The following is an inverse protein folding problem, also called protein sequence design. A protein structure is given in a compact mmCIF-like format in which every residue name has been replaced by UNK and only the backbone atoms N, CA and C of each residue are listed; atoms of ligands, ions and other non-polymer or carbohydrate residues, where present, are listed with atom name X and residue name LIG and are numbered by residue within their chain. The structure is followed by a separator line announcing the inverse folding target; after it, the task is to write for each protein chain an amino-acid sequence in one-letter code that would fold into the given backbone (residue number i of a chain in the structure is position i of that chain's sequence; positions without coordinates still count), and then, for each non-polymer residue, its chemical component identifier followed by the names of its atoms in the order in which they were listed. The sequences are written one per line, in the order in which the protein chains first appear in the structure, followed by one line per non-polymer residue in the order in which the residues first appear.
data_IF_607141042418
#
_entry.id   IF_607141042418
#
_cell.length_a   1.000
_cell.length_b   1.000
_cell.length_c   1.000
_cell.angle_alpha   90.00
_cell.angle_beta   90.00
_cell.angle_gamma   90.00
#
_symmetry.space_group_name_H-M   'P 1'
#
loop_
_entity.id
_entity.type
_entity.pdbx_description
1 polymer ?
#
# COMPACT_ATOMS: atom_id res chain seq x y z
N UNK A 1 60.11 37.41 -12.62
CA UNK A 1 59.07 37.12 -13.21
C UNK A 1 58.73 35.98 -13.03
N UNK A 2 57.86 35.44 -12.73
CA UNK A 2 57.39 33.86 -12.14
C UNK A 2 55.98 33.87 -12.41
N UNK A 3 55.30 33.06 -13.21
CA UNK A 3 53.87 33.16 -12.85
C UNK A 3 53.72 31.69 -12.32
N UNK A 4 52.80 32.08 -11.04
CA UNK A 4 51.75 31.18 -10.89
C UNK A 4 50.79 30.60 -11.42
N UNK A 5 50.77 29.53 -11.57
CA UNK A 5 49.61 28.83 -12.95
C UNK A 5 48.78 28.12 -11.15
N UNK A 6 47.41 28.37 -11.05
CA UNK A 6 46.73 27.44 -10.01
C UNK A 6 45.77 26.45 -10.51
N UNK A 7 45.90 25.40 -10.93
CA UNK A 7 44.41 24.35 -11.70
C UNK A 7 43.60 24.24 -10.28
N UNK A 8 42.38 24.97 -10.70
CA UNK A 8 41.39 24.15 -9.40
C UNK A 8 40.87 22.76 -10.43
N UNK A 9 40.97 21.70 -10.14
CA UNK A 9 40.09 20.92 -10.37
C UNK A 9 38.63 20.91 -9.44
N UNK A 10 37.52 21.04 -10.53
CA UNK A 10 36.17 20.74 -10.53
C UNK A 10 35.78 19.47 -10.36
N UNK A 11 35.83 18.67 -8.98
CA UNK A 11 35.09 17.31 -9.22
C UNK A 11 33.53 17.53 -9.35
N UNK A 12 33.53 17.26 -10.19
CA UNK A 12 31.86 16.94 -10.94
C UNK A 12 31.14 15.91 -10.39
N UNK A 13 30.51 15.62 -9.40
CA UNK A 13 29.57 14.40 -9.01
C UNK A 13 28.86 14.18 -9.63
N UNK A 14 28.51 13.40 -10.66
CA UNK A 14 27.27 12.98 -11.36
C UNK A 14 26.50 12.09 -10.21
N UNK A 15 25.73 12.60 -9.82
CA UNK A 15 24.50 12.00 -8.95
C UNK A 15 23.93 11.02 -10.42
N UNK A 16 23.82 10.00 -10.80
CA UNK A 16 22.87 8.74 -11.34
C UNK A 16 21.63 9.10 -10.89
N UNK A 17 20.79 10.13 -10.87
CA UNK A 17 19.37 10.27 -10.51
C UNK A 17 19.10 8.65 -10.67
N UNK A 18 18.46 8.25 -9.19
CA UNK A 18 17.98 6.78 -9.33
C UNK A 18 16.82 6.85 -10.59
N UNK A 19 17.12 5.92 -11.19
CA UNK A 19 16.25 5.27 -12.68
C UNK A 19 15.07 4.91 -12.20
N UNK A 20 13.45 5.98 -12.08
CA UNK A 20 12.54 5.06 -11.55
C UNK A 20 12.65 4.12 -12.53
N UNK A 21 12.42 2.87 -11.95
CA UNK A 21 11.96 1.82 -11.97
C UNK A 21 10.63 1.58 -11.80
N UNK A 22 9.67 1.63 -12.64
CA UNK A 22 8.38 2.22 -13.25
C UNK A 22 8.04 0.46 -12.63
N UNK A 23 7.25 0.84 -11.64
CA UNK A 23 6.26 -0.70 -10.96
C UNK A 23 5.54 -0.75 -12.40
N UNK A 24 5.62 -2.19 -13.03
CA UNK A 24 4.82 -2.64 -13.88
C UNK A 24 4.51 -3.48 -13.70
N UNK A 25 3.06 -4.06 -13.47
CA UNK A 25 2.96 -5.06 -12.97
C UNK A 25 2.44 -5.73 -14.63
N UNK A 26 2.79 -6.90 -14.57
CA UNK A 26 2.21 -7.19 -15.90
C UNK A 26 0.96 -7.70 -16.45
N UNK A 27 0.04 -7.60 -15.31
CA UNK A 27 -1.34 -7.42 -14.95
C UNK A 27 -2.17 -7.33 -13.85
N UNK A 28 -3.69 -6.41 -13.79
CA UNK A 28 -4.17 -6.96 -13.00
C UNK A 28 -4.54 -7.53 -12.30
N UNK A 29 -4.92 -7.73 -10.73
CA UNK A 29 -6.01 -8.74 -10.02
C UNK A 29 -7.22 -8.42 -10.31
N UNK A 30 -7.86 -8.91 -10.58
CA UNK A 30 -9.53 -8.29 -11.31
C UNK A 30 -10.49 -7.92 -10.04
N UNK A 31 -10.33 -8.91 -9.33
CA UNK A 31 -10.82 -8.41 -7.78
C UNK A 31 -10.41 -7.76 -6.69
N UNK A 32 -9.15 -7.59 -6.69
CA UNK A 32 -8.57 -6.72 -6.05
C UNK A 32 -8.79 -4.91 -6.72
N UNK A 33 -8.43 -5.19 -7.91
CA UNK A 33 -8.80 -3.96 -8.54
C UNK A 33 -10.40 -3.71 -8.25
N UNK A 34 -11.54 -4.61 -8.46
CA UNK A 34 -12.90 -4.00 -8.58
C UNK A 34 -13.08 -3.92 -7.02
N UNK A 35 -12.45 -4.55 -6.25
CA UNK A 35 -12.82 -4.08 -4.82
C UNK A 35 -12.08 -2.38 -4.49
N UNK A 36 -10.86 -2.27 -5.31
CA UNK A 36 -10.04 -0.88 -4.91
C UNK A 36 -10.61 0.12 -5.46
N UNK A 37 -10.80 0.16 -6.34
CA UNK A 37 -11.45 1.22 -7.71
C UNK A 37 -13.18 1.16 -7.87
N UNK A 38 -13.74 1.81 -7.29
CA UNK A 38 -15.28 1.67 -7.09
C UNK A 38 -15.60 2.51 -7.23
N UNK A 39 -16.58 2.80 -8.60
CA UNK A 39 -17.11 3.93 -9.25
C UNK A 39 -18.48 4.54 -7.79
N UNK A 40 -17.28 6.20 -7.60
CA UNK A 40 -18.88 6.62 -6.83
C UNK A 40 -19.98 7.05 -7.52
N UNK A 41 -21.09 5.98 -7.48
CA UNK A 41 -22.10 6.28 -8.43
C UNK A 41 -23.21 7.53 -7.97
N UNK A 42 -22.81 8.21 -6.46
CA UNK A 42 -23.37 9.26 -5.91
C UNK A 42 -23.01 10.12 -6.38
N UNK A 43 -21.88 10.42 -6.59
CA UNK A 43 -21.07 11.68 -6.94
C UNK A 43 -21.64 12.54 -7.89
N UNK A 44 -21.64 13.96 -7.69
CA UNK A 44 -21.96 15.33 -8.27
C UNK A 44 -20.79 15.37 -9.31
N UNK A 45 -20.86 15.39 -10.73
CA UNK A 45 -19.82 15.86 -11.24
C UNK A 45 -19.59 17.21 -12.17
N UNK A 46 -18.50 17.93 -11.74
CA UNK A 46 -18.89 19.31 -12.51
C UNK A 46 -17.81 18.76 -14.00
N UNK A 47 -17.17 18.08 -14.00
CA UNK A 47 -16.74 17.76 -15.45
C UNK A 47 -16.85 16.00 -15.58
N UNK A 48 -17.13 15.56 -16.74
CA UNK A 48 -17.57 13.78 -16.88
C UNK A 48 -15.97 13.98 -18.18
N UNK A 49 -15.21 12.97 -18.41
CA UNK A 49 -14.07 12.37 -19.20
C UNK A 49 -13.52 13.62 -19.84
N UNK A 50 -13.54 14.36 -19.16
CA UNK A 50 -12.30 15.55 -19.99
C UNK A 50 -10.85 15.44 -19.67
N UNK A 51 -10.08 15.93 -21.07
CA UNK A 51 -8.78 15.82 -20.52
C UNK A 51 -8.50 17.09 -19.65
N UNK A 52 -7.08 16.54 -19.28
CA UNK A 52 -6.61 17.35 -17.91
C UNK A 52 -5.28 18.10 -18.73
N UNK A 53 -5.70 19.39 -19.41
CA UNK A 53 -3.94 19.88 -19.98
C UNK A 53 -3.24 20.72 -19.14
N UNK A 54 -1.68 20.52 -19.32
CA UNK A 54 -0.70 21.29 -18.81
C UNK A 54 -0.50 23.14 -19.35
N UNK A 55 0.12 23.85 -18.91
CA UNK A 55 0.48 25.24 -19.77
C UNK A 55 0.93 24.79 -21.32
N UNK A 56 1.83 23.36 -21.58
CA UNK A 56 2.07 23.17 -22.33
C UNK A 56 1.63 22.32 -23.28
N UNK A 57 0.38 22.37 -23.43
CA UNK A 57 -0.92 21.86 -24.38
C UNK A 57 -0.32 20.54 -24.61
N UNK A 58 0.28 19.11 -23.10
CA UNK A 58 0.38 18.16 -22.98
C UNK A 58 -0.90 17.75 -22.45
N UNK A 59 -1.24 16.21 -22.39
CA UNK A 59 -2.46 15.97 -21.56
C UNK A 59 -1.35 15.27 -20.19
N UNK A 60 -2.41 15.27 -18.94
CA UNK A 60 -2.03 14.16 -17.61
C UNK A 60 -3.11 13.09 -18.50
N UNK A 61 -1.62 11.76 -18.13
CA UNK A 61 -1.87 10.41 -18.60
C UNK A 61 -1.27 9.44 -17.26
N UNK A 62 -2.35 8.12 -17.12
CA UNK A 62 -2.12 7.18 -16.62
C UNK A 62 -2.02 5.99 -17.36
N UNK A 63 -1.05 5.33 -17.35
CA UNK A 63 -0.71 3.71 -17.75
C UNK A 63 -1.21 3.02 -16.51
N UNK A 64 -2.47 2.11 -16.74
CA UNK A 64 -3.25 1.63 -15.83
C UNK A 64 -2.07 -0.26 -15.25
N UNK A 65 -1.26 -0.23 -15.81
CA UNK A 65 -0.16 -1.07 -15.53
C UNK A 65 1.23 -0.77 -14.48
N UNK A 66 1.01 0.68 -14.47
CA UNK A 66 2.03 1.03 -13.78
C UNK A 66 2.01 1.73 -12.40
N UNK A 67 1.62 1.12 -12.04
CA UNK A 67 0.94 0.85 -10.16
C UNK A 67 1.34 -0.67 -9.88
N UNK A 68 0.68 -0.56 -8.50
CA UNK A 68 0.73 -2.32 -8.13
C UNK A 68 -0.96 -2.84 -8.58
N UNK A 69 -1.08 -4.27 -8.47
CA UNK A 69 -2.08 -4.78 -8.80
C UNK A 69 -3.19 -4.67 -8.72
N UNK A 70 -3.84 -3.74 -7.85
CA UNK A 70 -4.92 -2.48 -8.09
C UNK A 70 -5.06 -1.35 -8.96
N UNK A 71 -3.96 -0.94 -9.73
CA UNK A 71 -3.56 0.42 -10.22
C UNK A 71 -3.23 1.56 -8.51
N UNK A 72 -3.23 0.71 -7.97
CA UNK A 72 -2.91 1.81 -6.87
C UNK A 72 -1.35 2.10 -7.05
N UNK A 73 -1.04 3.41 -6.70
CA UNK A 73 0.08 3.92 -6.72
C UNK A 73 0.66 4.35 -7.54
N UNK A 74 -0.42 4.38 -9.27
CA UNK A 74 -0.08 4.67 -10.26
C UNK A 74 0.35 6.14 -10.63
N UNK A 75 1.34 6.26 -10.90
CA UNK A 75 1.97 7.91 -11.28
C UNK A 75 1.34 8.39 -12.33
N UNK A 76 1.08 9.92 -12.49
CA UNK A 76 0.55 10.57 -13.31
C UNK A 76 1.37 11.30 -14.49
N UNK A 77 1.40 10.56 -15.47
CA UNK A 77 2.42 11.01 -16.65
C UNK A 77 2.22 12.31 -17.45
N UNK A 78 2.77 12.80 -18.24
CA UNK A 78 2.60 13.78 -19.18
C UNK A 78 2.91 13.25 -20.28
N UNK A 79 2.30 13.53 -21.24
CA UNK A 79 1.95 12.83 -22.52
C UNK A 79 1.39 14.09 -23.74
N UNK A 80 1.48 13.70 -24.87
CA UNK A 80 0.75 14.15 -26.33
C UNK A 80 -0.17 13.67 -26.01
N UNK A 81 -1.72 14.81 -26.28
CA UNK A 81 -3.31 14.44 -25.82
C UNK A 81 -3.34 13.47 -26.93
N UNK A 82 -4.02 12.14 -26.71
CA UNK A 82 -4.62 10.97 -27.58
C UNK A 82 -6.13 10.82 -27.54
N UNK A 83 -6.74 11.43 -26.49
CA UNK A 83 -7.84 10.69 -26.26
C UNK A 83 -7.90 9.89 -25.63
N UNK A 84 -7.28 8.62 -25.30
CA UNK A 84 -7.34 7.67 -24.64
C UNK A 84 -7.67 7.26 -23.35
N UNK A 85 -8.73 6.69 -22.96
CA UNK A 85 -9.24 6.74 -21.48
C UNK A 85 -8.54 7.07 -20.36
N UNK A 86 -7.25 6.37 -20.44
CA UNK A 86 -6.19 7.09 -19.69
C UNK A 86 -6.18 8.25 -19.76
N UNK A 87 -6.43 9.21 -20.33
CA UNK A 87 -6.46 10.77 -20.21
C UNK A 87 -7.39 11.62 -20.40
N UNK A 88 -8.93 11.02 -19.67
CA UNK A 88 -9.61 11.27 -19.56
C UNK A 88 -10.44 11.05 -17.92
N UNK A 89 -10.67 12.05 -17.50
CA UNK A 89 -11.00 12.58 -15.83
C UNK A 89 -12.32 12.75 -16.02
N UNK A 90 -12.70 12.28 -14.65
CA UNK A 90 -14.31 12.65 -14.03
C UNK A 90 -13.29 14.11 -12.77
N UNK A 91 -14.01 15.29 -12.52
CA UNK A 91 -13.98 15.94 -11.62
C UNK A 91 -15.36 16.07 -11.10
N UNK A 92 -15.39 15.71 -9.45
CA UNK A 92 -16.52 15.51 -8.23
C UNK A 92 -16.32 16.92 -6.97
N UNK A 93 -17.27 17.06 -6.92
CA UNK A 93 -17.36 18.12 -6.14
C UNK A 93 -18.24 17.52 -4.82
N UNK A 94 -18.56 16.52 -4.87
CA UNK A 94 -19.55 15.97 -4.00
C UNK A 94 -19.78 14.34 -4.11
N UNK A 95 -19.92 13.69 -2.97
CA UNK A 95 -19.95 11.96 -3.06
C UNK A 95 -19.78 11.63 -2.01
N UNK A 96 -19.95 10.10 -2.26
CA UNK A 96 -19.28 9.38 -0.68
C UNK A 96 -17.59 9.93 -0.32
N UNK A 97 -17.12 9.74 -1.34
CA UNK A 97 -15.62 10.43 -1.25
C UNK A 97 -15.50 11.70 -0.94
N UNK A 98 -16.35 12.66 -1.20
CA UNK A 98 -16.34 13.97 -1.34
C UNK A 98 -17.15 14.64 -0.59
N UNK A 99 -17.53 15.42 0.85
CA UNK A 99 -18.26 15.67 2.01
C UNK A 99 -17.54 17.23 2.18
N UNK A 100 -16.41 17.79 1.47
CA UNK A 100 -16.35 18.72 1.84
C UNK A 100 -16.34 19.80 0.82
N UNK A 101 -17.54 20.85 1.00
CA UNK A 101 -17.72 21.90 -0.10
C UNK A 101 -16.40 22.53 -0.16
N UNK A 102 -16.61 23.18 -1.62
CA UNK A 102 -15.52 23.82 -2.25
C UNK A 102 -14.56 23.21 -2.16
N UNK A 103 -14.18 21.91 -2.55
CA UNK A 103 -13.53 21.17 -2.82
C UNK A 103 -13.76 20.08 -3.88
N UNK A 104 -12.89 19.52 -4.75
CA UNK A 104 -12.97 18.13 -5.72
C UNK A 104 -11.97 17.06 -5.41
N UNK A 105 -12.59 15.98 -5.70
CA UNK A 105 -11.95 15.18 -6.00
C UNK A 105 -11.16 14.93 -8.23
N UNK A 106 -9.87 14.57 -8.87
CA UNK A 106 -9.94 14.26 -9.55
C UNK A 106 -10.11 12.76 -9.92
N UNK A 107 -10.81 12.13 -10.86
CA UNK A 107 -10.67 10.78 -10.95
C UNK A 107 -10.65 10.12 -12.50
N UNK A 108 -9.30 9.73 -12.38
CA UNK A 108 -9.21 8.81 -13.72
C UNK A 108 -10.37 7.95 -14.14
N UNK A 109 -10.69 8.11 -15.51
CA UNK A 109 -11.91 7.25 -15.96
C UNK A 109 -11.33 5.67 -16.29
N UNK A 110 -10.21 5.36 -16.38
CA UNK A 110 -9.92 4.25 -17.08
C UNK A 110 -9.66 3.33 -15.62
N UNK A 111 -9.66 3.96 -14.81
CA UNK A 111 -9.02 3.24 -13.63
C UNK A 111 -9.56 3.14 -12.44
N UNK A 112 -10.70 4.33 -12.20
CA UNK A 112 -11.37 4.60 -11.03
C UNK A 112 -11.07 5.30 -10.02
N UNK A 113 -9.37 5.62 -10.06
CA UNK A 113 -8.74 5.65 -8.76
C UNK A 113 -8.60 7.38 -8.86
N UNK A 114 -8.75 7.76 -7.65
CA UNK A 114 -8.26 9.00 -7.27
C UNK A 114 -6.93 9.99 -7.28
N UNK A 115 -6.92 11.13 -7.55
CA UNK A 115 -6.05 11.86 -7.69
C UNK A 115 -5.17 11.98 -6.19
N UNK A 116 -4.37 11.60 -5.53
CA UNK A 116 -3.86 11.37 -4.38
C UNK A 116 -1.95 12.36 -4.15
N UNK A 117 -2.03 12.98 -3.29
CA UNK A 117 -0.57 13.26 -2.79
C UNK A 117 -0.40 12.76 -1.81
N UNK A 118 1.08 12.26 -1.59
CA UNK A 118 1.75 11.89 -0.35
C UNK A 118 3.18 12.47 -0.24
N UNK A 119 3.10 13.08 1.01
CA UNK A 119 4.10 13.81 1.09
C UNK A 119 5.35 13.17 1.64
N UNK A 120 5.41 11.93 2.28
CA UNK A 120 5.74 10.97 2.46
C UNK A 120 7.06 10.43 1.61
N UNK A 121 6.25 10.09 0.40
CA UNK A 121 6.95 9.79 -1.02
C UNK A 121 8.04 10.51 -1.15
N UNK A 122 8.88 9.64 -2.08
CA UNK A 122 10.29 10.29 -2.34
C UNK A 122 9.37 11.40 -4.04
N UNK A 123 10.47 12.55 -4.35
CA UNK A 123 10.12 13.16 -5.67
C UNK A 123 10.07 12.33 -6.37
N UNK A 124 9.22 12.88 -7.72
CA UNK A 124 8.70 12.35 -8.90
C UNK A 124 8.05 11.37 -8.65
N UNK A 125 7.71 11.04 -6.90
CA UNK A 125 6.21 9.73 -7.06
C UNK A 125 5.60 10.28 -5.75
N UNK A 126 5.64 11.97 -5.51
CA UNK A 126 4.62 12.33 -4.25
C UNK A 126 3.08 12.39 -4.83
N UNK A 127 3.03 12.68 -6.16
CA UNK A 127 1.89 12.53 -6.91
C UNK A 127 1.28 11.39 -7.60
N UNK A 128 0.21 10.14 -7.36
CA UNK A 128 -0.21 8.85 -7.64
C UNK A 128 -1.55 8.87 -7.82
N UNK A 129 -2.09 7.91 -8.96
CA UNK A 129 -3.64 7.36 -8.68
C UNK A 129 -3.85 6.52 -7.15
N UNK A 130 -4.78 6.61 -6.46
CA UNK A 130 -5.10 5.68 -5.11
C UNK A 130 -6.34 5.52 -5.32
N UNK A 131 -6.55 4.69 -4.59
CA UNK A 131 -8.51 4.34 -4.62
C UNK A 131 -9.39 5.59 -3.60
N UNK A 132 -10.32 5.90 -3.96
CA UNK A 132 -10.70 7.25 -3.72
C UNK A 132 -11.16 6.64 -2.42
N UNK A 133 -11.13 7.35 -1.46
CA UNK A 133 -11.17 7.95 -0.37
C UNK A 133 -9.75 7.16 0.87
N UNK A 134 -9.00 7.17 0.48
CA UNK A 134 -7.92 7.29 1.01
C UNK A 134 -7.17 5.43 1.68
N UNK A 135 -7.27 4.94 1.40
CA UNK A 135 -7.36 3.34 1.72
C UNK A 135 -7.35 2.61 0.45
N UNK A 136 -6.11 1.52 0.06
CA UNK A 136 -5.57 1.24 -0.61
C UNK A 136 -6.67 -0.48 -1.39
N UNK A 137 -7.80 -0.79 -0.35
CA UNK A 137 -8.89 -1.64 -0.88
C UNK A 137 -10.28 -0.38 -1.41
N UNK A 138 -10.16 0.62 -1.68
CA UNK A 138 -11.40 1.67 -1.79
C UNK A 138 -12.52 1.62 -0.46
N UNK A 139 -12.06 1.04 0.70
CA UNK A 139 -12.88 1.10 1.68
C UNK A 139 -13.26 2.61 2.54
N UNK A 140 -11.97 3.23 2.17
CA UNK A 140 -12.09 4.69 3.01
C UNK A 140 -13.09 5.93 2.99
N UNK A 141 -12.93 6.82 3.38
CA UNK A 141 -13.82 7.71 3.66
C UNK A 141 -12.58 8.95 3.43
N UNK A 142 -14.00 10.33 3.34
CA UNK A 142 -12.75 11.43 2.39
C UNK A 142 -11.60 11.80 3.44
N UNK A 143 -10.89 12.04 2.64
CA UNK A 143 -9.35 12.02 2.66
C UNK A 143 -8.72 13.55 2.28
N UNK A 144 -8.15 14.29 3.11
CA UNK A 144 -7.65 14.95 2.71
C UNK A 144 -6.06 15.17 1.75
N UNK A 145 -5.45 14.38 1.81
CA UNK A 145 -4.77 13.71 0.60
C UNK A 145 -5.36 13.78 -0.81
N UNK A 146 -6.64 13.78 -1.24
CA UNK A 146 -7.17 13.47 -2.48
C UNK A 146 -8.17 14.83 -2.56
N UNK A 147 -8.24 15.92 -1.65
CA UNK A 147 -9.19 16.79 -1.88
C UNK A 147 -8.17 18.13 -2.39
N UNK A 148 -8.70 19.21 -3.03
CA UNK A 148 -7.91 20.20 -3.80
C UNK A 148 -9.58 21.20 -3.63
N UNK A 149 -8.87 22.39 -3.29
CA UNK A 149 -9.87 23.43 -3.68
C UNK A 149 -10.25 23.60 -4.73
N UNK A 150 -11.24 23.68 -5.25
CA UNK A 150 -12.06 24.46 -6.49
C UNK A 150 -13.12 25.49 -6.61
N UNK A 151 -12.99 25.88 -7.81
CA UNK A 151 -14.30 27.41 -8.03
C UNK A 151 -15.05 26.94 -8.76
N UNK A 152 -15.62 25.95 -9.32
CA UNK A 152 -16.11 25.26 -10.39
C UNK A 152 -15.91 25.92 -11.60
N UNK A 153 -14.59 25.91 -11.94
CA UNK A 153 -14.16 27.20 -13.27
C UNK A 153 -13.34 25.82 -14.17
N UNK A 154 -12.99 25.69 -15.16
CA UNK A 154 -12.37 24.90 -16.38
C UNK A 154 -10.80 25.25 -15.94
N UNK A 155 -10.40 26.41 -15.52
CA UNK A 155 -9.03 26.70 -15.10
C UNK A 155 -8.62 27.76 -16.14
N UNK A 156 -7.70 28.10 -16.41
CA UNK A 156 -6.61 27.86 -15.93
C UNK A 156 -6.69 27.59 -14.44
N UNK A 157 -6.12 26.68 -13.47
CA UNK A 157 -6.28 26.10 -12.18
C UNK A 157 -4.85 25.92 -11.62
N UNK A 158 -4.22 26.11 -10.07
CA UNK A 158 -3.35 25.54 -9.65
C UNK A 158 -4.06 24.54 -8.89
N UNK A 159 -3.50 23.29 -8.68
CA UNK A 159 -4.03 22.04 -7.92
C UNK A 159 -3.40 22.50 -6.41
N UNK A 160 -3.71 22.53 -5.59
CA UNK A 160 -2.79 22.38 -4.25
C UNK A 160 -3.62 21.48 -2.84
N UNK A 161 -3.24 20.16 -2.87
CA UNK A 161 -3.58 19.38 -1.87
C UNK A 161 -3.93 19.82 -0.44
N UNK A 162 -5.07 19.73 0.44
CA UNK A 162 -5.44 20.14 0.95
C UNK A 162 -4.70 19.53 2.27
N UNK A 163 -3.57 18.85 2.50
CA UNK A 163 -3.16 18.21 3.05
C UNK A 163 -1.49 18.31 3.38
N UNK A 164 -0.94 19.61 2.50
CA UNK A 164 -0.09 20.33 2.61
C UNK A 164 -0.52 21.83 2.15
N UNK A 165 -0.29 22.68 3.05
CA UNK A 165 -0.84 24.15 2.35
C UNK A 165 0.99 24.86 1.73
N UNK A 166 0.95 25.26 0.28
CA UNK A 166 1.82 26.12 0.14
C UNK A 166 2.72 25.19 -1.03
N UNK A 167 1.84 24.09 -0.73
CA UNK A 167 2.58 22.87 -2.09
C UNK A 167 1.93 22.78 -2.81
N UNK A 168 1.70 22.69 -4.35
CA UNK A 168 1.03 22.72 -5.41
C UNK A 168 1.41 21.74 -6.08
N UNK A 169 0.94 21.15 -7.13
CA UNK A 169 0.98 19.65 -8.50
C UNK A 169 1.72 20.78 -9.85
N UNK A 170 3.27 19.86 -9.59
CA UNK A 170 3.72 20.28 -10.81
C UNK A 170 4.16 19.73 -11.91
N UNK A 171 3.92 20.11 -12.95
CA UNK A 171 4.50 19.31 -14.32
C UNK A 171 6.31 18.99 -14.49
N UNK A 172 6.64 17.95 -13.87
CA UNK A 172 8.38 18.23 -13.92
C UNK A 172 8.83 17.63 -15.22
N UNK A 173 10.26 18.07 -15.73
CA UNK A 173 11.22 18.18 -16.57
C UNK A 173 11.30 16.55 -16.77
N UNK A 174 10.78 15.30 -16.36
CA UNK A 174 10.96 14.32 -16.54
C UNK A 174 9.37 13.68 -16.99
N UNK A 175 8.63 14.59 -17.43
CA UNK A 175 7.23 14.26 -17.53
C UNK A 175 6.27 13.29 -16.81
N UNK A 176 6.52 13.75 -15.49
CA UNK A 176 5.57 13.23 -14.31
C UNK A 176 4.83 13.92 -13.73
N UNK A 177 3.77 14.27 -13.18
CA UNK A 177 3.36 15.32 -12.01
C UNK A 177 3.86 14.80 -11.02
N UNK A 178 4.12 16.16 -9.94
CA UNK A 178 4.78 15.88 -8.75
C UNK A 178 4.34 17.12 -7.98
N UNK A 179 5.21 17.43 -7.10
CA UNK A 179 5.06 18.62 -6.18
C UNK A 179 6.25 19.76 -6.59
N UNK A 180 5.96 20.91 -6.29
CA UNK A 180 6.36 22.12 -6.03
C UNK A 180 5.86 23.20 -4.84
N UNK A 181 6.45 23.88 -4.06
CA UNK A 181 6.22 25.34 -3.78
C UNK A 181 5.29 26.11 -5.00
N UNK A 182 4.18 26.30 -3.92
CA UNK A 182 3.26 27.60 -5.31
C UNK A 182 3.97 28.45 -5.38
N UNK A 183 3.68 28.81 -6.86
CA UNK A 183 4.04 29.82 -7.35
C UNK A 183 2.95 29.70 -8.70
N UNK A 184 2.27 31.06 -8.26
CA UNK A 184 1.16 31.70 -9.21
C UNK A 184 1.68 32.15 -10.61
N UNK A 185 3.09 32.17 -10.71
CA UNK A 185 3.84 32.52 -12.33
C UNK A 185 4.23 31.86 -12.80
N UNK A 186 4.35 30.41 -12.19
CA UNK A 186 4.80 29.07 -12.68
C UNK A 186 3.92 28.51 -13.44
N UNK A 187 4.20 27.95 -14.91
CA UNK A 187 3.33 28.00 -16.01
C UNK A 187 3.44 26.21 -15.52
N UNK A 188 4.20 25.64 -15.26
CA UNK A 188 4.41 24.19 -14.96
C UNK A 188 3.07 23.69 -13.84
N UNK A 189 2.71 24.65 -13.14
CA UNK A 189 1.97 24.40 -12.26
C UNK A 189 0.12 24.70 -12.31
N UNK A 190 -0.25 25.25 -13.38
CA UNK A 190 -0.93 25.71 -14.37
C UNK A 190 -1.89 24.56 -14.89
N UNK A 191 -3.29 23.97 -14.86
CA UNK A 191 -3.80 23.27 -15.44
C UNK A 191 -5.22 23.51 -15.81
N UNK A 192 -5.77 22.83 -17.07
CA UNK A 192 -7.11 23.41 -17.53
C UNK A 192 -8.08 22.27 -17.97
N UNK A 193 -9.07 21.88 -17.59
CA UNK A 193 -9.94 20.97 -18.05
C UNK A 193 -10.71 21.57 -18.73
N UNK A 194 -11.20 19.92 -19.26
CA UNK A 194 -11.88 19.90 -21.17
C UNK A 194 -11.00 21.08 -21.99
N UNK A 195 -9.86 21.56 -22.21
CA UNK A 195 -9.83 21.94 -23.03
C UNK A 195 -8.93 21.32 -24.23
N UNK A 196 -9.26 21.18 -25.36
CA UNK A 196 -9.00 19.85 -26.57
C UNK A 196 -7.68 20.80 -27.08
N UNK A 197 -6.98 19.86 -27.05
CA UNK A 197 -5.66 20.53 -27.73
C UNK A 197 -6.31 20.32 -29.41
N UNK A 198 -6.46 21.69 -30.50
CA UNK A 198 -7.30 21.91 -31.49
C UNK A 198 -6.20 20.89 -32.40
N UNK A 199 -6.85 19.79 -32.96
CA UNK A 199 -7.17 18.91 -34.30
C UNK A 199 -8.75 18.70 -34.83
N UNK A 200 -9.19 18.91 -35.25
CA UNK A 200 -10.49 18.68 -36.49
C UNK A 200 -10.61 17.24 -36.05
N UNK A 201 -12.34 16.60 -35.95
CA UNK A 201 -13.22 17.13 -36.86
C UNK A 201 -14.52 16.54 -35.72
N UNK A 202 -15.71 17.70 -35.71
CA UNK A 202 -16.95 17.74 -35.52
C UNK A 202 -17.77 16.46 -35.47
N UNK A 203 -18.59 16.32 -34.63
CA UNK A 203 -20.05 16.38 -34.22
C UNK A 203 -20.26 15.79 -33.20
N UNK A 204 -21.59 16.14 -32.50
CA UNK A 204 -22.56 15.92 -31.58
C UNK A 204 -23.64 15.15 -32.67
N UNK A 205 -24.44 14.12 -32.42
CA UNK A 205 -25.89 14.80 -31.41
C UNK A 205 -25.79 13.88 -30.30
N UNK A 206 -26.82 14.36 -29.12
CA UNK A 206 -27.35 13.82 -28.15
C UNK A 206 -28.18 12.53 -28.05
N UNK A 207 -28.02 11.98 -27.17
CA UNK A 207 -29.50 11.24 -26.63
C UNK A 207 -30.45 10.24 -27.04
N UNK A 208 -30.62 9.00 -27.25
CA UNK A 208 -31.79 7.82 -26.57
C UNK A 208 -30.69 6.62 -26.31
N UNK A 209 -31.78 6.52 -25.08
CA UNK A 209 -32.00 5.49 -24.65
C UNK A 209 -32.42 4.44 -24.93
N UNK A 210 -32.51 3.31 -24.33
CA UNK A 210 -33.28 2.06 -24.84
C UNK A 210 -32.95 1.23 -25.95
N UNK A 211 -32.95 0.20 -25.95
CA UNK A 211 -33.48 -1.54 -24.95
C UNK A 211 -32.70 -2.39 -24.77
N UNK A 212 -33.04 -3.21 -23.55
CA UNK A 212 -32.19 -4.11 -22.74
C UNK A 212 -32.66 -6.18 -23.79
N UNK A 213 -32.52 -7.11 -23.40
CA UNK A 213 -31.59 -7.94 -23.04
C UNK A 213 -31.59 -8.69 -24.13
N UNK A 214 -30.44 -9.79 -24.14
CA UNK A 214 -30.34 -11.09 -25.07
C UNK A 214 -29.52 -11.87 -24.29
N UNK A 215 -31.15 -12.75 -23.56
CA UNK A 215 -30.77 -14.54 -23.18
C UNK A 215 -30.99 -15.24 -24.56
N UNK A 216 -30.40 -16.28 -24.47
CA UNK A 216 -30.68 -17.92 -24.85
C UNK A 216 -29.22 -18.22 -26.02
N UNK A 217 -28.87 -19.49 -25.73
CA UNK A 217 -29.30 -20.60 -25.04
C UNK A 217 -28.41 -21.74 -26.06
N UNK A 218 -28.32 -22.60 -24.79
CA UNK A 218 -27.47 -23.63 -25.10
C UNK A 218 -28.01 -24.47 -26.41
N UNK A 219 -26.37 -25.13 -26.54
CA UNK A 219 -27.12 -26.91 -27.64
C UNK A 219 -25.11 -27.26 -27.42
N UNK A 220 -25.52 -28.58 -26.50
CA UNK A 220 -24.26 -29.44 -27.01
C UNK A 220 -24.24 -29.68 -28.01
N UNK A 221 -22.64 -30.09 -28.22
CA UNK A 221 -22.08 -31.47 -28.76
C UNK A 221 -21.40 -31.81 -28.08
N UNK A 222 -20.95 -32.88 -27.54
CA UNK A 222 -20.06 -34.16 -27.63
C UNK A 222 -18.45 -34.62 -28.33
N UNK A 223 -17.65 -34.85 -27.47
CA UNK A 223 -16.27 -36.11 -27.69
C UNK A 223 -15.07 -35.74 -28.35
N UNK A 224 -14.26 -35.81 -27.49
CA UNK A 224 -13.34 -37.22 -27.66
C UNK A 224 -12.43 -36.81 -27.14
N UNK A 225 -12.00 -37.41 -25.54
CA UNK A 225 -10.45 -37.73 -24.90
C UNK A 225 -9.46 -38.07 -25.55
N UNK A 226 -7.87 -37.97 -26.27
CA UNK A 226 -7.78 -38.54 -26.05
C UNK A 226 -6.17 -38.94 -25.17
N UNK A 227 -6.19 -40.33 -25.10
CA UNK A 227 -5.37 -40.74 -23.78
C UNK A 227 -4.07 -40.72 -24.56
N UNK A 228 -2.76 -40.35 -23.98
CA UNK A 228 -1.52 -40.71 -24.36
C UNK A 228 -0.67 -41.21 -23.38
N UNK A 229 -0.51 -42.35 -23.29
CA UNK A 229 0.39 -43.01 -22.60
C UNK A 229 1.89 -43.13 -22.95
N UNK A 230 2.94 -42.65 -21.91
CA UNK A 230 4.32 -43.33 -21.98
C UNK A 230 5.05 -43.36 -20.72
N UNK A 231 5.35 -44.74 -21.25
CA UNK A 231 6.09 -46.10 -20.17
C UNK A 231 6.96 -45.28 -19.34
N UNK A 232 7.16 -46.16 -18.13
CA UNK A 232 8.49 -46.15 -17.27
C UNK A 232 9.76 -46.65 -17.33
N UNK A 233 10.81 -46.33 -16.90
CA UNK A 233 12.13 -46.99 -16.49
C UNK A 233 12.86 -46.64 -15.70
N UNK A 234 12.96 -47.71 -14.81
CA UNK A 234 13.39 -47.86 -13.26
C UNK A 234 15.32 -47.64 -13.24
N UNK A 235 15.92 -47.04 -12.66
CA UNK A 235 17.21 -47.70 -11.85
C UNK A 235 17.40 -47.57 -10.77
N UNK A 236 17.60 -48.66 -9.96
CA UNK A 236 18.20 -49.30 -8.41
C UNK A 236 18.84 -48.52 -7.58
N UNK A 237 19.24 -48.85 -6.07
CA UNK A 237 19.59 -48.29 -5.19
C UNK A 237 21.13 -48.24 -4.57
N UNK A 238 22.10 -47.32 -4.26
CA UNK A 238 23.30 -48.04 -3.10
C UNK A 238 23.75 -46.67 -2.68
N UNK A 239 24.91 -46.83 -1.73
CA UNK A 239 24.65 -47.20 -0.09
C UNK A 239 25.43 -46.09 0.54
N UNK A 240 24.76 -45.67 1.80
CA UNK A 240 25.66 -44.92 3.11
C UNK A 240 27.30 -45.31 3.33
N UNK A 241 27.94 -44.16 3.85
CA UNK A 241 28.69 -43.92 5.11
C UNK A 241 29.36 -42.92 5.05
N UNK A 242 30.01 -42.12 6.20
CA UNK A 242 29.45 -42.17 7.34
C UNK A 242 30.09 -40.28 7.48
N UNK A 243 29.55 -39.40 8.54
CA UNK A 243 29.63 -38.66 9.76
C UNK A 243 31.18 -37.50 9.69
N UNK A 244 30.47 -35.82 9.79
CA UNK A 244 30.73 -35.37 10.84
C UNK A 244 29.93 -34.32 11.18
N UNK A 245 30.08 -33.74 12.36
CA UNK A 245 28.75 -33.00 13.51
C UNK A 245 28.81 -31.25 12.81
N UNK A 246 28.17 -30.92 12.50
CA UNK A 246 27.59 -29.23 13.50
C UNK A 246 26.01 -28.74 13.12
N UNK A 247 26.07 -28.38 14.09
CA UNK A 247 25.10 -27.51 14.36
C UNK A 247 23.60 -27.55 13.77
N UNK A 248 22.08 -27.56 14.84
CA UNK A 248 20.92 -27.82 13.89
C UNK A 248 21.02 -26.58 14.01
N UNK A 249 20.46 -26.21 13.06
CA UNK A 249 19.87 -25.07 12.55
C UNK A 249 18.04 -25.20 13.24
N UNK A 250 17.81 -25.03 13.71
CA UNK A 250 15.81 -25.21 13.84
C UNK A 250 15.92 -24.54 12.35
N UNK A 251 14.95 -25.29 11.60
CA UNK A 251 14.20 -25.31 9.72
C UNK A 251 13.15 -24.35 10.35
N UNK A 252 13.06 -23.02 9.69
CA UNK A 252 12.66 -22.16 9.40
C UNK A 252 11.04 -23.13 8.70
N UNK A 253 10.02 -23.26 9.27
CA UNK A 253 9.04 -23.67 8.83
C UNK A 253 8.26 -22.48 8.16
N UNK A 254 9.01 -21.88 7.36
CA UNK A 254 8.15 -20.80 6.18
C UNK A 254 7.77 -21.83 4.74
N UNK A 255 6.61 -21.99 4.51
CA UNK A 255 6.84 -22.44 3.28
C UNK A 255 7.53 -21.90 2.47
N UNK A 256 8.61 -22.46 1.83
CA UNK A 256 9.17 -22.04 0.95
C UNK A 256 8.79 -22.49 -0.93
N UNK A 257 7.76 -21.88 -1.04
CA UNK A 257 7.65 -22.03 -2.72
C UNK A 257 7.44 -23.12 -3.36
N UNK A 258 7.08 -24.35 -3.08
CA UNK A 258 7.16 -25.83 -4.01
C UNK A 258 5.74 -26.01 -3.56
N UNK A 259 4.31 -25.83 -2.59
CA UNK A 259 3.35 -25.67 -2.75
C UNK A 259 2.81 -24.82 -4.09
N UNK A 260 2.25 -26.05 -5.30
CA UNK A 260 1.45 -25.82 -6.86
C UNK A 260 -0.02 -25.22 -5.86
N UNK A 261 -0.08 -25.90 -5.07
CA UNK A 261 -1.59 -25.47 -4.16
C UNK A 261 -1.68 -23.70 -4.01
N UNK A 262 -2.56 -22.81 -4.36
CA UNK A 262 -3.00 -21.35 -4.00
C UNK A 262 -3.07 -21.60 -2.57
N UNK A 263 -2.38 -20.82 -1.65
CA UNK A 263 -2.85 -20.52 -0.47
C UNK A 263 -3.84 -19.44 -0.03
N UNK A 264 -4.88 -19.95 0.08
CA UNK A 264 -6.14 -19.02 -0.31
C UNK A 264 -5.98 -17.65 1.37
N UNK A 265 -6.37 -16.74 0.96
CA UNK A 265 -5.96 -15.87 1.93
C UNK A 265 -7.53 -15.45 1.77
N UNK A 266 -7.76 -14.81 3.34
CA UNK A 266 -9.42 -14.01 3.81
C UNK A 266 -9.29 -12.58 3.68
N UNK A 267 -8.68 -11.68 2.70
CA UNK A 267 -8.76 -10.63 2.01
C UNK A 267 -8.43 -10.62 1.03
N UNK A 268 -8.11 -8.99 0.29
CA UNK A 268 -7.49 -8.41 -1.24
C UNK A 268 -6.49 -9.58 -1.60
N UNK A 269 -7.06 -9.91 -2.76
CA UNK A 269 -6.07 -11.02 -3.67
C UNK A 269 -6.48 -12.23 -3.57
N UNK A 270 -7.21 -13.21 -2.56
CA UNK A 270 -7.71 -14.19 -2.58
C UNK A 270 -6.72 -15.39 -2.66
N UNK A 271 -5.36 -15.37 -3.19
CA UNK A 271 -4.71 -16.08 -2.70
C UNK A 271 -3.33 -15.38 -2.37
N UNK A 272 -2.37 -15.75 -1.47
CA UNK A 272 -1.25 -15.77 -1.19
C UNK A 272 0.06 -15.37 -2.13
N UNK A 273 0.44 -14.47 -2.64
CA UNK A 273 1.62 -13.90 -3.79
C UNK A 273 2.93 -14.32 -2.71
N UNK A 274 3.53 -15.19 -2.62
CA UNK A 274 4.83 -14.91 -2.17
C UNK A 274 6.06 -14.22 -2.18
N UNK A 275 6.36 -14.15 -3.49
CA UNK A 275 7.15 -12.61 -3.84
C UNK A 275 6.64 -11.29 -3.39
N UNK A 276 5.43 -10.93 -3.43
CA UNK A 276 4.86 -9.92 -2.94
C UNK A 276 5.02 -9.69 -1.60
N UNK A 277 4.29 -10.84 -0.63
CA UNK A 277 4.93 -10.72 0.80
C UNK A 277 5.96 -10.72 1.44
N UNK A 278 6.81 -11.86 0.62
CA UNK A 278 8.30 -11.62 0.72
C UNK A 278 9.15 -10.26 0.56
N UNK A 279 8.52 -9.23 -0.50
CA UNK A 279 8.86 -8.18 -0.43
C UNK A 279 8.35 -6.94 0.52
N UNK A 280 6.92 -7.21 1.21
CA UNK A 280 6.37 -6.26 1.71
C UNK A 280 7.06 -6.77 3.02
N UNK A 281 7.37 -8.10 3.46
CA UNK A 281 7.88 -7.90 5.23
C UNK A 281 9.26 -8.76 4.96
N UNK A 282 10.23 -8.01 4.36
CA UNK A 282 11.71 -8.18 4.31
C UNK A 282 12.46 -8.73 5.34
N UNK A 283 13.25 -9.13 5.85
CA UNK A 283 13.87 -9.05 7.32
C UNK A 283 14.52 -8.60 7.23
N UNK A 284 14.31 -7.63 8.20
CA UNK A 284 15.80 -6.87 8.38
C UNK A 284 16.78 -7.02 9.53
N UNK A 285 17.87 -7.70 8.66
CA UNK A 285 19.34 -8.06 9.19
C UNK A 285 19.76 -6.99 9.62
N UNK A 286 19.68 -5.91 10.33
CA UNK A 286 19.76 -4.82 10.74
C UNK A 286 19.21 -4.56 12.00
N UNK A 287 18.45 -5.64 12.39
CA UNK A 287 17.42 -5.21 13.85
C UNK A 287 17.92 -5.61 15.00
N UNK A 288 18.19 -5.04 15.99
CA UNK A 288 18.51 -5.34 17.01
C UNK A 288 17.32 -5.66 17.92
N UNK A 289 17.22 -6.78 18.49
CA UNK A 289 16.60 -7.37 19.07
C UNK A 289 16.58 -7.59 20.61
N UNK A 290 15.49 -6.99 21.78
CA UNK A 290 15.71 -6.80 22.96
C UNK A 290 15.17 -8.27 23.26
N UNK A 291 14.24 -9.05 22.72
CA UNK A 291 13.47 -10.19 22.64
C UNK A 291 13.07 -11.28 21.13
N UNK A 292 13.46 -12.35 21.09
CA UNK A 292 13.54 -13.03 19.74
C UNK A 292 12.62 -14.38 19.90
N UNK A 293 11.46 -14.81 19.36
CA UNK A 293 10.35 -15.88 19.07
C UNK A 293 9.85 -15.94 20.60
N UNK A 294 9.51 -15.11 21.34
CA UNK A 294 8.72 -15.11 22.19
C UNK A 294 7.45 -15.00 22.50
N UNK A 295 6.38 -15.26 23.01
CA UNK A 295 5.36 -15.17 23.08
C UNK A 295 4.57 -13.81 23.80
N UNK A 296 3.52 -13.15 23.53
CA UNK A 296 3.19 -12.20 24.64
C UNK A 296 1.75 -12.62 24.73
N UNK A 297 1.92 -12.91 26.41
CA UNK A 297 0.61 -13.13 27.04
C UNK A 297 0.05 -12.11 27.82
N UNK A 298 -1.46 -12.36 27.53
CA UNK A 298 -2.26 -10.85 27.78
C UNK A 298 -2.73 -11.57 29.37
N UNK A 299 -3.50 -10.52 30.11
CA UNK A 299 -3.49 -10.41 31.83
C UNK A 299 -4.84 -12.13 31.65
N UNK A 300 -5.70 -12.57 30.70
CA UNK A 300 -7.12 -13.45 30.58
C UNK A 300 -5.58 -15.16 30.71
N UNK A 301 -4.16 -14.44 30.09
CA UNK A 301 -3.74 -15.81 29.90
C UNK A 301 -3.25 -15.97 28.46
N UNK A 302 -4.03 -15.74 27.78
CA UNK A 302 -3.90 -16.13 25.99
C UNK A 302 -2.78 -15.27 25.52
N UNK A 303 -1.97 -15.76 24.41
CA UNK A 303 -1.48 -15.51 23.80
C UNK A 303 -1.34 -14.83 22.56
N UNK A 304 -1.00 -13.59 21.95
CA UNK A 304 -0.90 -12.82 21.16
C UNK A 304 -0.82 -14.20 19.47
N UNK A 305 -1.65 -13.86 18.81
CA UNK A 305 -1.56 -15.18 17.91
C UNK A 305 -1.76 -14.51 16.46
N UNK A 306 -0.87 -14.50 15.12
CA UNK A 306 -0.98 -14.34 13.41
C UNK A 306 -1.68 -15.44 12.54
N UNK A 307 -2.73 -15.67 12.11
CA UNK A 307 -2.68 -16.30 11.01
C UNK A 307 -2.37 -15.60 9.96
N UNK A 308 -1.54 -16.12 9.43
CA UNK A 308 -0.57 -15.91 7.85
C UNK A 308 -1.93 -15.31 6.75
N UNK A 309 -3.02 -16.40 6.85
CA UNK A 309 -3.79 -16.38 5.95
C UNK A 309 -5.06 -15.40 5.88
N UNK A 310 -5.40 -14.81 7.42
CA UNK A 310 -6.34 -13.63 7.56
C UNK A 310 -5.77 -12.52 7.05
N UNK A 311 -4.89 -11.78 5.78
CA UNK A 311 -4.17 -10.84 5.60
C UNK A 311 -5.05 -10.89 4.13
N UNK A 312 -4.18 -9.98 3.48
CA UNK A 312 -4.05 -9.65 1.93
C UNK A 312 -3.31 -10.87 1.47
N UNK A 313 -3.26 -10.61 0.18
CA UNK A 313 -1.73 -11.73 -0.89
C UNK A 313 -0.51 -11.26 -0.31
N UNK A 314 -0.41 -10.27 0.33
CA UNK A 314 1.02 -9.79 0.99
C UNK A 314 1.18 -9.90 2.38
N UNK A 315 0.52 -10.84 3.03
CA UNK A 315 -0.02 -10.90 4.49
C UNK A 315 0.51 -9.62 5.06
N UNK A 316 -0.13 -8.42 4.60
CA UNK A 316 -0.99 -7.60 5.16
C UNK A 316 -2.02 -7.28 5.62
N UNK A 317 -2.54 -6.16 6.50
CA UNK A 317 -4.11 -6.35 7.42
C UNK A 317 -4.55 -7.92 7.80
N UNK A 318 -3.70 -7.98 8.22
CA UNK A 318 -3.91 -9.24 9.21
C UNK A 318 -4.55 -9.20 10.50
N UNK A 319 -5.69 -9.15 10.77
CA UNK A 319 -6.12 -9.40 12.24
C UNK A 319 -5.27 -10.09 13.24
N UNK A 320 -4.95 -8.95 14.32
CA UNK A 320 -4.28 -10.00 15.48
C UNK A 320 -5.03 -10.85 16.54
N UNK A 321 -5.39 -12.22 17.10
CA UNK A 321 -5.99 -12.51 17.54
C UNK A 321 -5.61 -13.47 19.12
N UNK A 322 -6.20 -13.17 19.99
CA UNK A 322 -5.79 -14.23 21.28
C UNK A 322 -6.01 -15.26 20.98
N UNK A 323 -5.16 -16.40 21.81
CA UNK A 323 -5.33 -17.90 21.31
C UNK A 323 -4.81 -18.37 22.85
N UNK A 324 -5.37 -19.96 22.94
CA UNK A 324 -4.57 -20.20 24.41
C UNK A 324 -2.89 -20.59 23.93
N UNK A 325 -1.75 -20.29 24.44
CA UNK A 325 -0.58 -20.33 24.33
C UNK A 325 -0.54 -21.74 24.41
N UNK A 326 0.36 -22.26 22.97
CA UNK A 326 0.45 -23.27 22.54
C UNK A 326 2.12 -23.60 22.08
N UNK A 327 2.93 -22.66 21.88
CA UNK A 327 4.29 -22.17 21.74
C UNK A 327 4.46 -22.54 19.67
N UNK A 328 3.66 -22.23 19.17
CA UNK A 328 3.57 -21.89 17.70
C UNK A 328 4.40 -21.00 17.50
N UNK A 329 4.76 -21.04 16.31
CA UNK A 329 5.44 -20.06 15.22
C UNK A 329 4.04 -18.76 15.36
N UNK A 330 3.03 -19.12 14.94
CA UNK A 330 1.75 -18.51 14.87
C UNK A 330 2.10 -17.30 16.16
N UNK A 331 2.50 -17.72 17.40
CA UNK A 331 2.62 -17.02 18.68
C UNK A 331 4.07 -16.41 18.23
N UNK A 332 4.67 -16.44 17.95
CA UNK A 332 6.54 -16.10 18.04
C UNK A 332 6.30 -14.79 17.21
N UNK A 333 6.81 -14.16 18.31
CA UNK A 333 7.24 -12.30 18.42
C UNK A 333 8.54 -11.82 18.59
N UNK A 334 9.05 -11.35 17.96
CA UNK A 334 10.55 -10.58 18.06
C UNK A 334 10.27 -8.68 18.62
N UNK A 335 10.99 -8.16 19.54
CA UNK A 335 10.88 -7.05 20.05
C UNK A 335 11.83 -6.67 19.67
N UNK A 336 11.61 -5.49 18.49
CA UNK A 336 13.46 -4.83 17.92
C UNK A 336 13.36 -3.67 18.20
N UNK A 337 14.52 -3.09 18.85
CA UNK A 337 14.73 -1.78 20.23
C UNK A 337 15.33 -1.15 18.83
N UNK A 338 15.88 -1.30 17.92
CA UNK A 338 16.17 -0.57 16.31
C UNK A 338 16.54 -1.35 15.54
N UNK A 339 16.61 -1.12 14.02
CA UNK A 339 16.92 -1.18 12.46
C UNK A 339 16.62 -0.47 11.65
N UNK A 340 16.62 -0.81 10.61
CA UNK A 340 16.24 -0.36 9.21
C UNK A 340 14.78 0.26 9.16
N UNK A 341 13.95 -0.19 10.11
CA UNK A 341 12.72 0.16 10.29
C UNK A 341 12.21 0.49 11.63
N UNK A 342 13.27 0.68 12.83
CA UNK A 342 13.63 1.50 14.03
C UNK A 342 14.36 2.31 14.17
N UNK A 343 13.92 3.60 14.17
CA UNK A 343 15.44 4.51 14.52
C UNK A 343 15.02 5.70 15.48
N UNK A 344 14.02 5.01 16.17
CA UNK A 344 13.13 5.59 17.59
C UNK A 344 13.45 4.98 19.13
N UNK A 345 14.62 6.03 19.74
CA UNK A 345 14.90 5.43 20.76
C UNK A 345 13.66 5.13 21.71
N UNK A 346 13.93 4.17 22.52
CA UNK A 346 12.85 4.18 23.83
C UNK A 346 11.37 3.45 23.49
N UNK A 347 11.45 3.63 22.04
CA UNK A 347 10.14 2.39 21.55
C UNK A 347 10.94 0.98 20.95
N UNK A 348 9.62 0.12 20.70
CA UNK A 348 10.02 -0.79 19.56
C UNK A 348 8.96 -0.99 18.74
N UNK A 349 9.22 -2.01 17.40
CA UNK A 349 8.75 -2.82 16.93
C UNK A 349 8.06 -4.15 17.78
N UNK A 350 6.83 -4.46 17.59
CA UNK A 350 6.40 -6.19 17.75
C UNK A 350 6.55 -6.41 16.28
N UNK A 351 7.32 -7.50 16.26
CA UNK A 351 7.38 -8.36 14.87
C UNK A 351 6.80 -9.28 14.53
N UNK A 352 6.25 -9.86 14.08
CA UNK A 352 5.99 -11.90 13.95
C UNK A 352 7.44 -12.11 13.47
N UNK A 353 7.65 -13.60 14.20
CA UNK A 353 8.55 -14.24 13.92
C UNK A 353 8.03 -14.92 12.52
N UNK A 354 6.78 -15.10 12.36
CA UNK A 354 6.54 -16.01 11.07
C UNK A 354 6.45 -14.99 9.92
N UNK A 355 5.98 -13.87 9.75
CA UNK A 355 5.22 -13.28 8.67
C UNK A 355 6.43 -12.31 8.82
N UNK A 356 7.19 -11.49 9.33
CA UNK A 356 8.30 -10.69 9.86
C UNK A 356 7.29 -9.50 9.03
N UNK A 357 6.34 -8.98 9.40
CA UNK A 357 5.59 -8.16 9.43
C UNK A 357 5.14 -7.12 11.17
N UNK A 358 4.83 -6.50 11.15
CA UNK A 358 4.93 -5.01 12.40
C UNK A 358 3.32 -5.02 12.91
N UNK A 359 3.42 -5.40 13.84
CA UNK A 359 2.00 -4.95 14.52
C UNK A 359 2.04 -3.45 14.50
N UNK A 360 1.03 -3.24 13.85
CA UNK A 360 0.18 -1.33 13.38
C UNK A 360 -1.09 -1.28 13.91
N UNK A 361 -1.77 -0.31 14.64
CA UNK A 361 -2.67 0.28 15.27
C UNK A 361 -3.10 1.45 13.97
N UNK A 362 -4.18 1.31 13.51
CA UNK A 362 -4.92 2.24 12.46
C UNK A 362 -6.64 2.61 13.16
N UNK A 363 -6.31 3.80 13.43
CA UNK A 363 -7.56 3.93 14.70
C UNK A 363 -8.81 4.15 13.48
N UNK A 364 -8.72 4.42 12.25
CA UNK A 364 -9.37 4.57 11.28
C UNK A 364 -10.09 3.48 10.84
N UNK A 365 -9.45 2.44 11.13
CA UNK A 365 -10.33 0.69 10.90
C UNK A 365 -11.41 0.87 11.77
N UNK A 366 -12.60 -0.18 11.45
CA UNK A 366 -13.69 -0.44 12.38
C UNK A 366 -12.85 -1.42 13.42
N UNK A 367 -13.66 -1.67 14.63
CA UNK A 367 -13.10 -2.59 15.50
C UNK A 367 -13.61 -3.99 15.28
N UNK A 368 -12.02 -4.72 16.05
CA UNK A 368 -11.99 -5.73 15.05
C UNK A 368 -10.50 -5.79 14.39
N UNK A 369 -10.57 -4.51 13.82
CA UNK A 369 -9.83 -4.44 12.95
C UNK A 369 -8.56 -3.38 12.56
N UNK A 370 -8.88 -2.93 14.17
CA UNK A 370 -8.11 -1.32 14.31
C UNK A 370 -6.33 -2.23 14.53
N UNK A 371 -6.22 -3.28 15.10
CA UNK A 371 -4.71 -3.86 15.09
C UNK A 371 -4.52 -4.68 14.28
N UNK A 372 -3.91 -4.79 13.32
CA UNK A 372 -3.23 -5.90 12.11
C UNK A 372 -1.98 -5.71 12.32
N UNK A 373 -1.67 -7.03 11.51
CA UNK A 373 0.00 -7.01 11.60
C UNK A 373 0.23 -6.33 9.57
N UNK A 374 1.31 -5.38 9.66
CA UNK A 374 1.57 -5.05 8.57
C UNK A 374 3.06 -4.70 8.20
N UNK A 375 3.13 -4.50 7.37
CA UNK A 375 4.70 -4.23 6.59
C UNK A 375 5.18 -3.16 7.44
N UNK A 376 6.15 -3.45 7.93
CA UNK A 376 7.62 -2.54 8.74
C UNK A 376 7.68 -1.24 8.10
N UNK A 377 7.66 -0.29 8.70
CA UNK A 377 8.19 0.86 8.13
C UNK A 377 5.98 1.30 7.31
N UNK A 378 5.34 1.25 8.00
CA UNK A 378 4.19 1.59 7.59
C UNK A 378 3.28 1.93 6.56
N UNK A 379 4.51 1.11 4.99
CA UNK A 379 3.67 1.53 3.97
C UNK A 379 3.73 -0.42 3.31
N UNK A 380 2.36 -0.40 2.43
CA UNK A 380 2.15 -2.04 2.11
C UNK A 380 3.26 -3.06 1.30
N UNK A 381 4.19 -2.39 1.12
CA UNK A 381 4.97 -2.64 0.02
C UNK A 381 6.21 -3.06 0.67
N UNK A 382 6.75 -2.32 1.93
CA UNK A 382 7.65 -2.29 2.80
C UNK A 382 9.01 -1.80 2.84
N UNK A 383 8.89 -0.67 1.56
CA UNK A 383 9.49 0.48 1.27
C UNK A 383 9.85 1.50 2.69
N UNK A 384 8.74 1.89 3.53
CA UNK A 384 8.75 2.84 4.34
C UNK A 384 9.95 2.91 5.00
N UNK A 385 9.30 3.82 5.94
CA UNK A 385 10.17 4.13 7.06
C UNK A 385 9.31 4.47 8.20
N UNK A 386 10.08 4.21 9.72
CA UNK A 386 9.34 4.46 10.55
C UNK A 386 8.16 4.48 10.75
N UNK A 387 7.04 4.36 11.27
CA UNK A 387 5.72 5.08 11.69
C UNK A 387 5.33 5.07 13.53
N UNK A 388 4.92 5.83 13.33
CA UNK A 388 4.70 6.11 14.90
C UNK A 388 2.68 5.21 14.82
N UNK A 389 2.12 4.59 14.06
CA UNK A 389 1.45 3.29 14.41
C UNK A 389 1.78 1.90 14.49
N UNK A 390 3.61 1.86 14.44
CA UNK A 390 3.63 1.03 14.40
C UNK A 390 5.30 0.68 15.93
N UNK A 391 5.47 1.98 16.46
CA UNK A 391 6.23 2.44 17.44
C UNK A 391 5.35 2.03 18.48
N UNK A 392 5.77 1.53 20.23
CA UNK A 392 5.44 0.93 21.25
C UNK A 392 6.65 1.53 22.04
N UNK A 393 6.50 2.19 23.19
CA UNK A 393 7.13 2.77 23.84
C UNK A 393 7.97 1.54 25.13
N UNK A 394 9.10 0.78 25.14
CA UNK A 394 9.58 0.36 25.78
C UNK A 394 10.99 0.52 26.71
N UNK A 395 11.64 0.54 27.23
CA UNK A 395 12.49 0.33 28.05
C UNK A 395 13.22 -1.25 28.65
N UNK A 396 14.31 -1.27 28.12
CA UNK A 396 14.51 -2.48 28.01
C UNK A 396 15.05 -3.04 29.63
N UNK A 397 15.04 -4.12 29.58
CA UNK A 397 14.80 -4.79 30.95
C UNK A 397 12.96 -5.30 31.50
N UNK A 398 12.39 -4.64 31.07
CA UNK A 398 11.00 -5.52 31.90
C UNK A 398 10.40 -6.98 31.22
N UNK A 399 9.93 -7.99 31.82
CA UNK A 399 9.16 -9.14 31.40
C UNK A 399 8.16 -8.98 30.97
N UNK A 400 6.85 -7.69 30.86
CA UNK A 400 5.94 -7.17 30.52
C UNK A 400 5.76 -6.00 29.87
N UNK A 401 5.30 -6.19 28.45
CA UNK A 401 4.88 -4.81 27.53
C UNK A 401 3.64 -4.23 27.81
N UNK A 402 3.59 -2.88 27.78
CA UNK A 402 2.64 -2.70 27.37
C UNK A 402 2.32 -1.91 25.81
N UNK A 403 1.40 -2.33 25.21
CA UNK A 403 1.15 -2.25 24.22
C UNK A 403 0.06 -0.73 23.63
N UNK A 404 1.00 0.68 24.39
CA UNK A 404 0.44 1.53 24.15
C UNK A 404 0.66 2.45 22.52
N UNK A 405 -0.27 2.06 21.45
CA UNK A 405 1.31 2.81 20.23
C UNK A 405 1.55 4.16 20.26
N UNK A 406 2.38 4.94 19.55
CA UNK A 406 2.82 6.10 19.63
C UNK A 406 1.36 7.46 19.18
N UNK A 407 1.32 6.66 18.19
CA UNK A 407 0.18 7.37 17.41
C UNK A 407 -1.21 7.63 18.16
N UNK A 408 -1.05 6.74 19.01
CA UNK A 408 -2.25 6.51 20.42
C UNK A 408 -1.97 7.54 21.13
N UNK A 409 -1.07 8.46 21.49
CA UNK A 409 -0.56 9.46 22.53
C UNK A 409 -0.63 8.97 23.75
N UNK A 410 -0.09 7.87 24.03
CA UNK A 410 -0.04 6.95 25.43
C UNK A 410 -1.75 7.04 26.27
N UNK A 411 -2.54 7.26 25.72
CA UNK A 411 -4.17 7.43 25.75
C UNK A 411 -4.90 6.40 25.28
N UNK A 412 -3.85 5.48 24.31
CA UNK A 412 -4.73 3.61 24.03
C UNK A 412 -3.86 2.95 24.04
N UNK A 413 -4.68 1.97 24.07
CA UNK A 413 -3.66 0.51 24.58
C UNK A 413 -4.08 -0.83 24.29
N UNK A 414 -3.48 -1.36 23.65
CA UNK A 414 -4.06 -2.69 22.69
C UNK A 414 -4.71 -3.74 23.83
N UNK A 415 -5.92 -4.11 23.57
CA UNK A 415 -6.54 -4.99 24.60
C UNK A 415 -7.52 -6.12 23.95
N UNK A 416 -7.58 -7.49 24.37
CA UNK A 416 -8.95 -8.31 23.19
C UNK A 416 -9.81 -7.80 23.44
N UNK A 417 -10.59 -7.35 22.76
CA UNK A 417 -11.79 -7.40 22.48
C UNK A 417 -12.89 -8.73 22.98
N UNK A 418 -14.18 -7.97 22.80
CA UNK A 418 -15.82 -9.09 22.93
C UNK A 418 -15.03 -11.06 21.89
N UNK A 419 -14.80 -10.67 20.48
CA UNK A 419 -14.59 -11.43 19.48
C UNK A 419 -13.10 -12.19 19.86
N UNK A 420 -12.49 -11.68 20.81
CA UNK A 420 -11.04 -12.49 20.72
C UNK A 420 -10.38 -11.65 20.23
N UNK A 421 -10.36 -10.64 19.29
CA UNK A 421 -9.17 -9.93 18.60
C UNK A 421 -8.61 -8.91 19.06
N UNK A 422 -7.37 -8.63 18.78
CA UNK A 422 -6.88 -7.44 19.49
C UNK A 422 -7.04 -6.63 18.87
N UNK A 423 -7.81 -4.71 19.76
CA UNK A 423 -8.41 -4.26 19.76
C UNK A 423 -7.73 -3.11 20.14
N UNK A 424 -8.72 -1.95 20.36
CA UNK A 424 -8.11 -0.66 21.61
C UNK A 424 -8.87 -0.24 22.42
N UNK A 425 -8.09 0.38 23.07
CA UNK A 425 -9.06 0.67 24.62
C UNK A 425 -8.42 2.10 25.05
N UNK A 426 -9.16 3.21 25.85
CA UNK A 426 -8.25 3.69 27.01
C UNK A 426 -7.44 2.70 27.73
N UNK A 427 -5.99 3.63 27.80
CA UNK A 427 -4.77 3.10 28.74
C UNK A 427 -6.15 3.15 30.53
N UNK A 428 -5.75 2.65 31.01
CA UNK A 428 -6.28 2.12 32.50
C UNK A 428 -5.19 2.47 33.16
N UNK A 429 -5.87 2.98 34.24
CA UNK A 429 -4.52 3.56 35.54
C UNK A 429 -3.57 2.85 35.95
N UNK A 430 -3.84 0.89 35.96
CA UNK A 430 -3.15 -0.27 36.58
C UNK A 430 -2.74 -0.51 35.14
N UNK A 431 -1.67 0.19 34.24
CA UNK A 431 -1.05 -0.58 33.27
C UNK A 431 -0.87 -2.20 33.29
N UNK A 432 -0.61 -2.98 34.00
CA UNK A 432 -0.59 -4.04 34.17
C UNK A 432 -1.64 -4.75 33.79
N UNK A 433 -3.16 -4.63 34.01
CA UNK A 433 -4.60 -4.91 33.62
C UNK A 433 -4.00 -5.10 32.07
N UNK A 434 -3.53 -4.56 31.44
CA UNK A 434 -3.64 -4.23 30.13
C UNK A 434 -2.22 -4.87 29.29
N UNK A 435 -1.16 -5.08 30.10
CA UNK A 435 0.06 -5.49 29.77
C UNK A 435 0.25 -6.70 29.35
N UNK A 436 0.85 -6.62 28.55
CA UNK A 436 1.58 -8.63 27.91
C UNK A 436 2.87 -9.01 28.82
N UNK A 437 2.62 -10.09 29.04
CA UNK A 437 3.61 -10.71 30.08
C UNK A 437 4.33 -11.42 28.84
N UNK A 438 5.98 -11.01 28.49
CA UNK A 438 7.02 -11.65 27.58
C UNK A 438 7.18 -13.12 28.15
N UNK A 439 7.03 -14.05 27.18
CA UNK A 439 7.71 -15.63 27.81
C UNK A 439 8.52 -16.05 26.74
N UNK A 440 9.68 -16.53 27.36
CA UNK A 440 10.50 -17.62 26.21
C UNK A 440 9.77 -18.98 25.96
N UNK A 441 9.48 -18.99 24.37
CA UNK A 441 8.46 -19.90 24.08
C UNK A 441 9.54 -21.44 23.90
#
# INVERSE_FOLDING_TARGET
MYLSFSILLLATRSFASPAFRKRIVASLDPTAFEEAQQRDDSATRAFTSVPITTSSGQCLFVDELSGDFRANITPIQIAACDGSTGQLWDVLTSGKHNNVAGSMLVVNTLTQACLNFDPRRAAGNTVIMFSCGGRADGDGLVTNSQLFPFNETSGPLTLSPDNAPGICLSATAVNVLDQAPCDGSDSSQTFTFGASSASNASSNPAIASSVAPSASSATDVSSSAILISSAATSSLPSPASPSSLAVTAAASAVPTSDSTTPLPVSRAGNVLDPSAAAKANEMDNTALKAFSSVALKDASGQCLFVDPTAGDFRRNLIPITLQTCDGSQNQAWDIVTSGKHNNVPGSVLVVSSLTQGCLNFDPRRAAGDTVIMFSCGGRADGDGLVTNSQLFPFIEGPTEILLAPENGNNATCLVANADGKLDSTPCAGDAKSQSFTILTI
#
